data_IF_801126605713
#
_entry.id   IF_801126605713
#
_cell.length_a   1.000
_cell.length_b   1.000
_cell.length_c   1.000
_cell.angle_alpha   90.00
_cell.angle_beta   90.00
_cell.angle_gamma   90.00
#
_symmetry.space_group_name_H-M   'P 1'
#
loop_
_entity.id
_entity.type
_entity.pdbx_description
1 polymer ?
#
# COMPACT_ATOMS: atom_id res chain seq x y z
N UNK A 1 -45.80 -18.03 2.15
CA UNK A 1 -46.57 -18.27 1.01
C UNK A 1 -46.31 -19.76 0.46
N UNK A 2 -47.53 -20.71 0.86
CA UNK A 2 -46.85 -22.15 0.31
C UNK A 2 -46.72 -21.89 -1.18
N UNK A 3 -45.81 -22.55 -1.79
CA UNK A 3 -45.23 -22.65 -3.11
C UNK A 3 -45.32 -24.04 -3.65
N UNK A 4 -45.92 -24.99 -4.42
CA UNK A 4 -45.38 -26.05 -4.94
C UNK A 4 -45.01 -26.30 -5.98
N UNK A 5 -44.09 -26.49 -6.69
CA UNK A 5 -43.55 -26.87 -8.14
C UNK A 5 -44.09 -28.33 -8.69
N UNK A 6 -43.75 -28.19 -9.65
CA UNK A 6 -44.02 -29.99 -10.98
C UNK A 6 -42.66 -29.81 -11.24
N UNK A 7 -42.07 -31.15 -11.25
CA UNK A 7 -40.82 -31.04 -11.54
C UNK A 7 -40.17 -32.86 -12.14
N UNK A 8 -40.34 -33.41 -13.25
CA UNK A 8 -40.52 -34.46 -13.74
C UNK A 8 -40.95 -35.33 -13.09
N UNK A 9 -42.56 -35.04 -13.60
CA UNK A 9 -44.12 -35.83 -12.97
C UNK A 9 -44.31 -35.64 -11.80
N UNK A 10 -43.52 -34.83 -10.69
CA UNK A 10 -43.48 -35.10 -9.14
C UNK A 10 -43.55 -33.86 -8.89
N UNK A 11 -44.92 -33.68 -7.92
CA UNK A 11 -45.63 -32.55 -6.88
C UNK A 11 -43.81 -32.38 -6.05
N UNK A 12 -43.33 -31.29 -5.71
CA UNK A 12 -42.14 -30.56 -4.52
C UNK A 12 -42.68 -29.54 -3.81
N UNK A 13 -43.07 -29.58 -2.47
CA UNK A 13 -43.21 -28.43 -1.72
C UNK A 13 -44.06 -28.75 -0.42
N UNK A 14 -44.37 -28.06 0.52
CA UNK A 14 -44.48 -26.68 0.40
C UNK A 14 -42.98 -26.15 0.46
N UNK A 15 -42.74 -25.08 -0.81
CA UNK A 15 -41.72 -24.18 -1.08
C UNK A 15 -42.02 -23.07 -0.36
N UNK A 16 -40.62 -22.18 0.18
CA UNK A 16 -40.64 -20.79 0.48
C UNK A 16 -40.29 -19.79 -1.20
N UNK A 17 -40.58 -18.70 -1.11
CA UNK A 17 -39.97 -18.07 -2.23
C UNK A 17 -38.77 -17.69 -2.25
N UNK A 18 -37.89 -18.46 -1.66
CA UNK A 18 -36.09 -18.15 -1.52
C UNK A 18 -36.21 -19.47 -1.95
N UNK A 19 -36.21 -20.23 -1.85
CA UNK A 19 -36.01 -21.52 -2.29
C UNK A 19 -36.65 -21.74 -3.68
N UNK A 20 -37.71 -21.11 -4.05
CA UNK A 20 -38.30 -21.29 -5.48
C UNK A 20 -37.06 -20.67 -6.20
N UNK A 21 -36.69 -18.98 -5.65
CA UNK A 21 -35.96 -17.97 -6.41
C UNK A 21 -34.25 -18.85 -6.68
N UNK A 22 -33.86 -19.70 -5.66
CA UNK A 22 -32.71 -20.03 -5.68
C UNK A 22 -32.70 -21.21 -7.02
N UNK A 23 -33.76 -22.38 -6.96
CA UNK A 23 -33.99 -23.24 -8.17
C UNK A 23 -33.73 -22.40 -9.37
N UNK A 24 -34.41 -21.26 -9.53
CA UNK A 24 -34.42 -20.43 -10.86
C UNK A 24 -32.92 -20.01 -11.49
N UNK A 25 -32.37 -19.22 -10.03
CA UNK A 25 -30.83 -19.35 -10.23
C UNK A 25 -29.83 -20.27 -10.29
N UNK A 26 -30.12 -21.86 -9.79
CA UNK A 26 -29.30 -22.49 -10.35
C UNK A 26 -29.46 -23.58 -11.42
N UNK A 27 -30.60 -23.06 -12.01
CA UNK A 27 -31.02 -23.45 -13.53
C UNK A 27 -31.53 -24.65 -13.42
N UNK A 28 -31.75 -25.64 -11.94
CA UNK A 28 -32.53 -26.76 -11.64
C UNK A 28 -34.14 -26.63 -12.15
N UNK A 29 -34.52 -25.08 -12.12
CA UNK A 29 -36.30 -24.91 -12.75
C UNK A 29 -36.23 -24.02 -13.59
N UNK A 30 -36.61 -24.41 -14.99
CA UNK A 30 -36.90 -22.81 -15.86
C UNK A 30 -38.20 -22.09 -15.45
N UNK A 31 -38.54 -20.68 -16.02
CA UNK A 31 -39.51 -20.00 -15.89
C UNK A 31 -40.81 -20.58 -16.05
N UNK A 32 -40.58 -21.53 -16.83
CA UNK A 32 -42.15 -22.56 -17.46
C UNK A 32 -42.44 -23.63 -16.96
N UNK A 33 -41.47 -23.60 -15.47
CA UNK A 33 -42.07 -24.47 -14.88
C UNK A 33 -43.36 -24.76 -13.80
N UNK A 34 -44.68 -25.94 -14.05
CA UNK A 34 -45.43 -25.83 -13.62
C UNK A 34 -45.31 -25.20 -12.10
N UNK A 35 -46.32 -24.28 -11.14
CA UNK A 35 -46.55 -23.66 -10.21
C UNK A 35 -47.43 -24.14 -9.83
N UNK A 36 -47.99 -23.79 -8.62
CA UNK A 36 -49.28 -23.73 -7.94
C UNK A 36 -48.96 -23.34 -6.24
N UNK A 37 -49.79 -22.00 -5.99
CA UNK A 37 -49.42 -21.20 -4.81
C UNK A 37 -50.75 -21.39 -4.10
N UNK A 38 -50.59 -21.38 -3.04
CA UNK A 38 -52.00 -21.39 -2.21
C UNK A 38 -53.02 -20.72 -2.49
N UNK A 39 -54.08 -20.83 -2.85
CA UNK A 39 -55.45 -19.54 -3.22
C UNK A 39 -55.13 -20.19 -4.74
N UNK A 40 -54.57 -20.45 -5.74
CA UNK A 40 -54.67 -20.38 -6.82
C UNK A 40 -56.02 -21.89 -7.44
N UNK A 41 -56.59 -21.79 -8.18
CA UNK A 41 -57.61 -22.55 -9.03
C UNK A 41 -56.89 -23.94 -10.02
N UNK A 42 -55.72 -23.28 -10.69
CA UNK A 42 -54.97 -24.03 -10.94
C UNK A 42 -53.49 -23.83 -11.76
N UNK A 43 -53.14 -25.04 -11.99
CA UNK A 43 -51.24 -24.91 -11.87
C UNK A 43 -50.95 -23.67 -13.03
N UNK A 44 -50.17 -23.23 -12.93
CA UNK A 44 -49.63 -22.28 -14.39
C UNK A 44 -48.21 -22.20 -13.81
N UNK A 45 -47.54 -21.84 -15.15
CA UNK A 45 -45.85 -21.27 -15.47
C UNK A 45 -45.72 -20.46 -14.52
N UNK A 46 -44.33 -20.68 -13.80
CA UNK A 46 -44.08 -19.93 -12.81
C UNK A 46 -43.86 -18.28 -12.95
N UNK A 47 -43.51 -18.01 -14.31
CA UNK A 47 -43.66 -16.79 -15.19
C UNK A 47 -45.08 -16.29 -14.91
N UNK A 48 -45.93 -16.94 -14.29
CA UNK A 48 -47.02 -16.10 -14.74
C UNK A 48 -47.82 -15.89 -13.46
N UNK A 49 -47.46 -16.63 -11.94
CA UNK A 49 -47.51 -16.50 -10.80
C UNK A 49 -46.94 -15.35 -10.33
N UNK A 50 -47.50 -14.52 -9.36
CA UNK A 50 -47.01 -13.45 -8.41
C UNK A 50 -46.62 -14.57 -6.86
N UNK A 51 -45.33 -13.76 -6.71
CA UNK A 51 -44.19 -12.40 -6.78
C UNK A 51 -43.66 -12.68 -8.58
N UNK A 52 -43.09 -14.07 -9.04
CA UNK A 52 -42.74 -14.29 -9.92
C UNK A 52 -42.80 -12.96 -11.12
N UNK A 53 -44.16 -12.89 -11.85
CA UNK A 53 -44.64 -12.75 -12.79
C UNK A 53 -43.38 -11.14 -12.99
N UNK A 54 -42.97 -10.35 -12.51
CA UNK A 54 -41.93 -9.39 -12.66
C UNK A 54 -41.18 -9.36 -12.20
N UNK A 55 -40.29 -10.49 -11.52
CA UNK A 55 -39.21 -10.89 -11.16
C UNK A 55 -38.02 -11.08 -11.67
N UNK A 56 -37.01 -10.18 -11.58
CA UNK A 56 -35.60 -9.86 -11.79
C UNK A 56 -35.17 -11.57 -12.09
N UNK A 57 -35.85 -12.70 -10.95
CA UNK A 57 -35.01 -14.02 -11.51
C UNK A 57 -35.76 -14.60 -12.38
N UNK A 58 -37.08 -14.23 -13.04
CA UNK A 58 -37.83 -14.99 -14.60
C UNK A 58 -36.82 -14.27 -15.65
N UNK A 59 -36.30 -12.72 -15.51
CA UNK A 59 -35.88 -12.60 -16.44
C UNK A 59 -34.72 -12.71 -16.59
N UNK A 60 -33.63 -13.19 -15.62
CA UNK A 60 -32.54 -13.80 -15.51
C UNK A 60 -32.22 -15.18 -16.10
N UNK A 61 -33.77 -16.37 -15.56
CA UNK A 61 -33.58 -16.91 -16.01
C UNK A 61 -34.19 -17.32 -17.77
N UNK A 62 -34.54 -16.06 -17.85
CA UNK A 62 -35.13 -16.74 -19.71
C UNK A 62 -34.26 -15.90 -20.42
N UNK A 63 -33.35 -15.04 -19.92
CA UNK A 63 -31.77 -14.83 -20.13
C UNK A 63 -30.88 -15.98 -20.51
N UNK A 64 -31.15 -16.46 -21.86
CA UNK A 64 -30.17 -17.45 -22.32
C UNK A 64 -28.85 -17.53 -21.70
N UNK A 65 -28.32 -18.02 -21.12
CA UNK A 65 -27.02 -18.65 -20.66
C UNK A 65 -26.07 -18.47 -21.81
N UNK A 66 -26.63 -19.17 -23.02
CA UNK A 66 -26.10 -19.28 -24.25
C UNK A 66 -25.93 -18.17 -25.16
N UNK A 67 -26.25 -16.83 -24.62
CA UNK A 67 -25.47 -15.61 -25.66
C UNK A 67 -24.50 -14.83 -25.05
N UNK A 68 -23.93 -15.19 -23.89
CA UNK A 68 -22.22 -14.53 -23.64
C UNK A 68 -20.94 -16.12 -24.08
N UNK A 69 -21.53 -15.86 -25.05
CA UNK A 69 -20.17 -16.86 -25.80
C UNK A 69 -19.27 -15.78 -25.49
N UNK A 70 -18.39 -15.89 -24.48
CA UNK A 70 -16.98 -14.80 -24.28
C UNK A 70 -16.28 -16.11 -25.45
N UNK A 71 -15.93 -15.26 -27.02
CA UNK A 71 -15.08 -16.36 -27.30
C UNK A 71 -13.72 -16.60 -26.79
N UNK A 72 -12.82 -17.76 -27.01
CA UNK A 72 -11.68 -18.10 -26.52
C UNK A 72 -10.69 -16.60 -26.31
N UNK A 73 -10.69 -15.73 -27.79
CA UNK A 73 -9.97 -14.59 -27.78
C UNK A 73 -10.27 -13.87 -26.88
N UNK A 74 -11.33 -13.30 -26.60
CA UNK A 74 -12.03 -12.22 -25.78
C UNK A 74 -11.66 -12.72 -24.04
N UNK A 75 -11.82 -13.90 -24.30
CA UNK A 75 -11.64 -14.49 -22.96
C UNK A 75 -10.07 -14.56 -22.61
N UNK A 76 -9.11 -14.88 -23.52
CA UNK A 76 -7.45 -14.37 -23.25
C UNK A 76 -7.12 -12.90 -23.24
N UNK A 77 -8.10 -12.01 -23.92
CA UNK A 77 -7.57 -10.49 -24.08
C UNK A 77 -7.87 -10.26 -22.43
N UNK A 78 -9.19 -10.77 -22.06
CA UNK A 78 -9.69 -10.46 -21.02
C UNK A 78 -8.37 -10.60 -19.35
N UNK A 79 -8.16 -11.68 -20.00
CA UNK A 79 -7.41 -12.42 -19.02
C UNK A 79 -5.73 -11.78 -19.28
N UNK A 80 -5.51 -11.11 -20.56
CA UNK A 80 -4.15 -10.42 -20.19
C UNK A 80 -4.43 -9.53 -19.91
N UNK A 81 -5.53 -8.50 -20.44
CA UNK A 81 -5.73 -7.35 -19.38
C UNK A 81 -5.86 -7.32 -17.95
N UNK A 82 -6.42 -8.24 -17.49
CA UNK A 82 -6.41 -8.56 -16.10
C UNK A 82 -4.93 -8.57 -15.47
N UNK A 83 -4.06 -9.97 -15.71
CA UNK A 83 -2.96 -9.90 -15.69
C UNK A 83 -1.96 -8.62 -15.74
N UNK A 84 -2.17 -8.12 -16.82
CA UNK A 84 -1.74 -6.71 -17.09
C UNK A 84 -1.87 -5.70 -16.17
N UNK A 85 -3.69 -5.29 -15.75
CA UNK A 85 -3.66 -4.60 -14.66
C UNK A 85 -3.41 -5.09 -13.10
N UNK A 86 -3.02 -6.21 -13.19
CA UNK A 86 -2.88 -6.82 -11.71
C UNK A 86 -1.03 -6.69 -11.59
N UNK A 87 -0.39 -6.40 -12.73
CA UNK A 87 0.70 -6.90 -12.28
C UNK A 87 1.35 -5.06 -12.67
N UNK A 88 0.66 -4.19 -12.86
CA UNK A 88 0.56 -2.64 -12.41
C UNK A 88 0.23 -2.18 -11.29
N UNK A 89 -0.37 -3.59 -10.66
CA UNK A 89 -0.87 -2.86 -8.97
C UNK A 89 0.20 -2.07 -8.16
N UNK A 90 -0.33 -1.89 -7.41
CA UNK A 90 0.80 -1.03 -5.96
C UNK A 90 1.52 -2.16 -5.41
N UNK A 91 2.62 -1.39 -5.43
CA UNK A 91 4.15 -2.48 -4.72
C UNK A 91 3.96 -2.09 -3.38
N UNK A 92 3.65 -2.00 -2.28
CA UNK A 92 4.26 -1.44 -1.09
C UNK A 92 5.21 -2.01 -0.41
N UNK A 93 5.51 -3.11 -0.67
CA UNK A 93 6.94 -3.93 0.21
C UNK A 93 7.85 -2.85 -0.31
N UNK A 94 8.18 -3.09 -2.39
CA UNK A 94 8.81 -1.98 -2.80
C UNK A 94 8.91 -0.28 -2.41
N UNK A 95 7.78 0.06 -2.59
CA UNK A 95 7.98 1.61 -1.82
C UNK A 95 8.72 1.31 -0.13
N UNK A 96 8.25 0.61 0.48
CA UNK A 96 8.59 0.80 1.75
C UNK A 96 10.28 0.31 1.86
N UNK A 97 10.51 -0.43 0.84
CA UNK A 97 12.22 -0.98 0.51
C UNK A 97 13.13 0.30 0.13
N UNK A 98 12.62 1.10 -0.56
CA UNK A 98 13.01 2.82 -1.72
C UNK A 98 13.08 2.95 -0.06
N UNK A 99 12.24 3.55 0.97
CA UNK A 99 12.46 4.44 1.57
C UNK A 99 13.36 4.37 2.73
N UNK A 100 13.22 2.54 3.11
CA UNK A 100 14.18 2.21 4.18
C UNK A 100 15.94 2.78 2.95
N UNK A 101 15.94 2.29 2.03
CA UNK A 101 17.37 2.57 1.11
C UNK A 101 17.46 4.22 1.38
N UNK A 102 16.75 4.95 1.01
CA UNK A 102 16.17 6.26 1.10
C UNK A 102 16.85 7.21 2.48
N UNK A 103 16.51 6.36 3.26
CA UNK A 103 16.28 7.31 5.08
C UNK A 103 17.77 7.91 5.21
N UNK A 104 19.01 6.84 5.43
CA UNK A 104 20.41 7.42 6.15
C UNK A 104 20.88 8.45 4.94
N UNK A 105 20.30 7.88 3.44
CA UNK A 105 20.54 9.40 2.33
C UNK A 105 19.73 10.56 2.89
N UNK A 106 18.83 10.74 3.31
CA UNK A 106 18.06 11.82 3.39
C UNK A 106 18.04 12.44 4.61
N UNK A 107 18.80 12.16 5.63
CA UNK A 107 18.87 11.91 7.10
C UNK A 107 20.28 12.71 7.31
N UNK A 108 21.02 11.98 6.52
CA UNK A 108 22.36 12.54 6.75
C UNK A 108 23.36 14.04 6.69
N UNK A 109 22.41 15.16 5.83
CA UNK A 109 22.82 16.63 6.30
C UNK A 109 22.40 16.93 7.40
N UNK A 110 21.04 16.33 7.95
CA UNK A 110 20.54 16.65 9.47
C UNK A 110 21.25 16.21 10.73
N UNK A 111 22.57 14.60 10.34
CA UNK A 111 23.34 14.23 11.60
C UNK A 111 24.41 14.97 10.93
N UNK A 112 25.28 15.77 9.93
CA UNK A 112 26.31 16.07 10.14
C UNK A 112 25.71 17.96 11.01
N UNK A 113 24.48 18.39 10.30
CA UNK A 113 24.30 19.79 11.92
C UNK A 113 24.21 19.67 13.20
N UNK A 114 23.40 18.16 13.36
CA UNK A 114 23.34 17.83 14.54
C UNK A 114 24.73 17.91 15.51
N UNK A 115 25.65 16.81 14.64
CA UNK A 115 27.23 16.59 15.04
C UNK A 115 27.66 17.68 15.45
N UNK A 116 27.90 19.10 14.60
CA UNK A 116 27.94 20.50 14.72
C UNK A 116 27.30 21.08 16.07
N UNK A 117 26.29 21.09 15.86
CA UNK A 117 25.52 21.97 17.19
C UNK A 117 25.40 21.24 18.51
N UNK A 118 25.55 20.03 18.90
CA UNK A 118 25.34 18.71 19.53
C UNK A 118 26.78 18.87 20.10
N UNK A 119 27.79 18.62 19.23
CA UNK A 119 29.21 17.79 19.81
C UNK A 119 28.61 16.27 19.58
N UNK A 120 29.94 16.03 19.48
CA UNK A 120 30.00 14.34 19.16
C UNK A 120 29.59 13.61 20.21
N UNK A 121 30.21 14.24 21.53
CA UNK A 121 30.13 13.35 22.99
C UNK A 121 28.27 12.85 22.87
N UNK A 122 27.16 14.53 22.77
CA UNK A 122 26.05 14.16 23.09
C UNK A 122 25.45 13.42 21.95
N UNK A 123 26.12 13.85 20.78
CA UNK A 123 25.91 13.10 19.45
C UNK A 123 25.48 11.44 19.60
N UNK A 124 26.45 11.18 20.01
CA UNK A 124 27.08 9.77 20.40
C UNK A 124 26.23 9.08 21.68
N UNK A 125 25.95 9.65 22.41
CA UNK A 125 25.04 9.40 23.64
C UNK A 125 23.21 9.37 23.14
N UNK A 126 23.10 10.29 22.51
CA UNK A 126 21.48 9.75 21.94
C UNK A 126 21.22 9.12 20.96
N UNK A 127 22.44 8.62 19.74
CA UNK A 127 21.77 8.08 18.55
C UNK A 127 23.19 7.21 18.56
N UNK A 128 24.32 7.32 18.80
CA UNK A 128 25.49 6.77 18.25
C UNK A 128 25.18 5.07 18.77
N UNK A 129 25.75 3.61 18.98
CA UNK A 129 25.53 2.35 18.47
C UNK A 129 25.10 2.23 20.01
N UNK A 130 25.84 3.10 21.16
CA UNK A 130 25.52 2.36 22.57
C UNK A 130 24.70 3.14 23.31
N UNK A 131 23.74 3.91 22.45
CA UNK A 131 22.38 4.67 23.35
C UNK A 131 21.25 3.88 23.32
N UNK A 132 21.32 2.89 22.31
CA UNK A 132 19.28 2.12 23.37
C UNK A 132 20.49 1.25 24.31
N UNK A 133 21.51 0.65 24.69
CA UNK A 133 22.07 -0.35 25.52
C UNK A 133 22.01 0.91 26.68
N UNK A 134 22.48 2.13 26.81
CA UNK A 134 22.32 3.27 27.46
C UNK A 134 20.90 3.49 27.75
N UNK A 135 20.34 3.58 26.99
CA UNK A 135 18.45 3.69 27.52
C UNK A 135 17.57 2.47 28.50
N UNK A 136 18.35 0.97 27.91
CA UNK A 136 18.02 -0.11 28.54
C UNK A 136 18.65 -0.30 30.01
N UNK A 137 19.98 -0.24 29.93
CA UNK A 137 20.76 -0.36 31.15
C UNK A 137 20.34 0.79 32.45
N UNK A 138 19.01 1.66 32.21
CA UNK A 138 19.28 3.23 33.14
C UNK A 138 20.37 3.02 33.80
N UNK A 139 21.66 3.28 32.89
CA UNK A 139 22.51 3.82 33.39
C UNK A 139 22.31 5.53 33.48
N UNK A 140 23.25 6.02 34.31
CA UNK A 140 22.77 7.76 34.60
C UNK A 140 23.45 8.98 33.57
N UNK A 141 22.96 8.32 32.22
CA UNK A 141 22.42 8.90 31.13
C UNK A 141 21.59 10.13 31.07
N UNK A 142 21.94 11.26 31.24
CA UNK A 142 21.31 12.62 31.23
C UNK A 142 20.14 12.04 30.20
N UNK A 143 18.92 11.63 30.21
CA UNK A 143 17.76 12.25 29.34
C UNK A 143 17.87 12.94 28.47
N UNK A 144 17.65 12.93 27.31
CA UNK A 144 17.60 14.09 26.42
C UNK A 144 16.45 15.10 27.21
N UNK A 145 16.52 16.50 27.38
CA UNK A 145 15.82 17.33 27.55
C UNK A 145 14.72 17.43 26.27
N UNK A 146 13.41 17.99 26.48
CA UNK A 146 12.52 17.97 25.34
C UNK A 146 12.90 18.80 24.09
N UNK A 147 13.64 19.63 24.86
CA UNK A 147 14.61 20.75 23.92
C UNK A 147 15.40 20.29 22.63
N UNK A 148 16.17 18.86 23.21
CA UNK A 148 17.19 18.48 22.82
C UNK A 148 16.21 17.45 21.72
N UNK A 149 15.24 16.71 22.28
CA UNK A 149 14.55 15.67 21.53
C UNK A 149 13.64 16.20 20.14
N UNK A 150 13.47 17.48 20.41
CA UNK A 150 12.57 18.50 19.44
C UNK A 150 13.76 19.05 18.44
N UNK A 151 14.80 19.61 18.83
CA UNK A 151 16.20 19.75 17.97
C UNK A 151 16.59 18.21 16.93
N UNK A 152 16.50 17.23 17.57
CA UNK A 152 16.98 16.47 17.44
C UNK A 152 15.92 15.86 15.76
N UNK A 153 14.75 15.87 16.13
CA UNK A 153 13.55 15.62 15.62
C UNK A 153 13.35 16.49 14.31
N UNK A 154 13.39 17.80 14.45
CA UNK A 154 12.96 18.42 13.64
C UNK A 154 14.48 18.77 12.56
N UNK A 155 15.59 18.51 12.99
CA UNK A 155 16.57 18.69 12.30
C UNK A 155 16.84 17.31 11.48
N UNK A 156 15.86 16.06 11.99
CA UNK A 156 16.21 15.27 10.80
C UNK A 156 14.74 14.82 9.58
N UNK A 157 13.46 15.53 10.22
CA UNK A 157 12.84 15.84 9.67
C UNK A 157 12.63 16.51 8.62
N UNK A 158 13.43 18.02 8.84
CA UNK A 158 13.61 19.10 7.74
C UNK A 158 14.84 18.85 6.86
N UNK A 159 15.60 17.97 7.08
CA UNK A 159 16.77 17.18 6.36
C UNK A 159 15.99 16.23 5.35
N UNK A 160 15.73 15.65 5.71
CA UNK A 160 14.72 14.66 4.91
C UNK A 160 13.94 15.39 3.97
N UNK A 161 12.61 16.43 4.72
CA UNK A 161 12.29 17.18 3.73
C UNK A 161 12.84 17.89 2.78
N UNK A 162 14.03 18.34 2.63
CA UNK A 162 14.97 19.58 1.96
C UNK A 162 15.17 18.43 0.90
N UNK A 163 16.01 17.08 1.31
CA UNK A 163 17.31 16.58 0.56
C UNK A 163 15.66 15.57 -0.24
N UNK A 164 14.84 15.11 -0.32
CA UNK A 164 13.87 14.45 -1.14
C UNK A 164 13.23 15.69 -1.82
N UNK A 165 13.11 16.48 -1.42
CA UNK A 165 12.62 17.81 -2.18
C UNK A 165 13.60 18.35 -3.50
N UNK A 166 14.47 18.35 -3.43
CA UNK A 166 15.65 18.57 -4.13
C UNK A 166 15.94 17.35 -4.97
N UNK A 167 16.04 16.21 -4.73
CA UNK A 167 16.04 14.99 -5.37
C UNK A 167 15.53 15.14 -6.23
N UNK A 168 14.10 14.87 -5.98
CA UNK A 168 12.69 14.84 -6.42
C UNK A 168 12.72 15.58 -7.59
N UNK A 169 13.06 16.86 -7.17
CA UNK A 169 13.22 18.27 -8.44
C UNK A 169 13.78 18.04 -9.68
N UNK A 170 15.43 17.40 -8.98
CA UNK A 170 16.11 16.95 -10.29
C UNK A 170 16.43 15.95 -11.03
N UNK A 171 15.77 14.77 -10.44
CA UNK A 171 16.02 13.19 -10.88
C UNK A 171 14.74 12.30 -11.31
N UNK A 172 13.25 13.14 -10.42
CA UNK A 172 11.90 12.72 -10.56
C UNK A 172 12.06 11.39 -9.58
N UNK A 173 13.07 10.83 -9.02
CA UNK A 173 13.41 9.29 -8.67
C UNK A 173 14.50 9.73 -7.23
N UNK A 174 14.12 9.25 -6.30
CA UNK A 174 15.60 9.03 -5.59
C UNK A 174 16.21 8.05 -5.11
N UNK A 175 17.54 7.61 -4.80
CA UNK A 175 18.37 6.91 -5.11
C UNK A 175 17.93 5.53 -4.53
N UNK A 176 17.19 4.83 -3.97
CA UNK A 176 16.76 3.70 -2.96
C UNK A 176 15.53 3.28 -4.46
N UNK A 177 14.62 4.48 -5.10
CA UNK A 177 13.64 4.56 -5.60
C UNK A 177 13.95 3.62 -7.04
N UNK A 178 15.21 4.42 -7.30
CA UNK A 178 15.90 4.41 -8.83
C UNK A 178 16.54 2.96 -8.67
N UNK A 179 17.11 2.19 -7.80
CA UNK A 179 17.69 0.72 -7.49
C UNK A 179 16.33 0.01 -7.92
N UNK A 180 15.38 0.11 -7.50
CA UNK A 180 14.33 -0.35 -6.82
C UNK A 180 13.23 -0.38 -8.37
N UNK A 181 13.51 0.43 -9.47
CA UNK A 181 12.74 0.50 -10.60
C UNK A 181 11.34 1.82 -10.14
N UNK A 182 11.42 2.21 -9.39
CA UNK A 182 10.16 3.17 -8.83
C UNK A 182 10.56 4.76 -9.33
N UNK A 183 9.58 4.75 -10.00
CA UNK A 183 9.60 6.17 -10.71
C UNK A 183 8.28 7.01 -9.88
N UNK A 184 8.30 8.58 -9.71
CA UNK A 184 7.10 9.30 -9.46
C UNK A 184 6.84 10.19 -10.78
N UNK A 185 5.68 9.97 -11.14
CA UNK A 185 5.61 11.01 -12.15
C UNK A 185 3.98 12.20 -11.49
N UNK A 186 3.60 12.77 -11.99
CA UNK A 186 2.84 13.50 -12.61
C UNK A 186 1.57 13.01 -13.01
N UNK A 187 0.35 13.03 -12.39
CA UNK A 187 -0.92 12.85 -13.47
C UNK A 187 -1.05 12.44 -14.81
N UNK A 188 0.17 13.34 -15.10
CA UNK A 188 0.16 13.46 -17.03
C UNK A 188 1.51 12.84 -17.37
N UNK A 189 1.99 11.97 -16.71
CA UNK A 189 3.45 11.41 -16.85
C UNK A 189 4.74 12.38 -16.83
N UNK A 190 4.52 13.66 -16.28
CA UNK A 190 5.73 14.26 -16.72
C UNK A 190 6.60 14.24 -15.11
N UNK A 191 7.35 14.89 -15.02
CA UNK A 191 8.27 15.26 -13.81
C UNK A 191 7.87 15.96 -12.86
N UNK A 192 8.36 15.68 -11.69
CA UNK A 192 7.36 16.47 -10.46
C UNK A 192 7.77 18.18 -10.13
N UNK A 193 6.62 18.83 -10.00
CA UNK A 193 7.46 20.34 -9.78
C UNK A 193 7.90 20.60 -8.52
N UNK A 194 8.59 20.77 -8.41
CA UNK A 194 9.16 21.58 -6.87
C UNK A 194 8.55 21.38 -6.02
N UNK A 195 7.44 22.81 -5.73
CA UNK A 195 6.61 22.76 -4.92
C UNK A 195 5.96 21.70 -4.92
N UNK A 196 5.42 20.51 -5.75
CA UNK A 196 4.54 19.43 -5.50
C UNK A 196 5.23 18.79 -4.81
N UNK A 197 6.78 18.09 -5.26
CA UNK A 197 7.96 17.71 -4.42
C UNK A 197 7.80 17.79 -2.74
N UNK A 198 7.77 19.30 -2.46
CA UNK A 198 8.03 19.60 -1.31
C UNK A 198 6.76 19.28 -0.37
N UNK A 199 5.44 19.68 -1.25
CA UNK A 199 4.08 19.03 -0.31
C UNK A 199 4.33 17.68 -0.26
N UNK A 200 4.74 17.16 -1.16
CA UNK A 200 4.53 15.48 -1.11
C UNK A 200 5.41 15.13 -0.29
N UNK A 201 6.59 15.40 0.09
CA UNK A 201 7.82 14.72 1.08
C UNK A 201 7.38 15.47 2.67
N UNK A 202 6.50 17.03 2.81
CA UNK A 202 6.03 16.80 4.06
C UNK A 202 5.24 16.21 4.31
N UNK A 203 3.97 15.93 3.44
CA UNK A 203 3.45 14.81 3.97
C UNK A 203 3.04 13.83 4.09
N UNK A 204 4.75 13.02 3.45
CA UNK A 204 5.16 11.55 3.50
C UNK A 204 5.91 11.73 5.30
N UNK A 205 6.53 12.77 5.54
CA UNK A 205 7.01 12.50 6.91
C UNK A 205 6.09 12.99 7.80
N UNK A 206 5.16 13.59 7.61
CA UNK A 206 4.09 13.89 8.44
C UNK A 206 2.72 12.97 8.45
N UNK A 207 2.61 12.76 7.28
CA UNK A 207 0.92 11.45 7.60
C UNK A 207 1.24 9.97 7.31
N UNK A 208 2.73 9.69 6.66
CA UNK A 208 3.13 8.74 6.54
C UNK A 208 4.30 7.78 7.77
N UNK A 209 5.19 8.74 8.13
CA UNK A 209 6.20 8.42 9.05
C UNK A 209 5.88 9.30 10.57
N UNK A 210 4.66 9.72 10.59
CA UNK A 210 4.41 10.13 12.17
C UNK A 210 5.50 11.23 12.66
N UNK A 211 5.97 11.99 11.46
CA UNK A 211 7.27 12.87 12.12
C UNK A 211 8.69 12.04 13.05
N UNK A 212 8.74 10.63 12.73
CA UNK A 212 9.63 9.61 13.06
C UNK A 212 9.14 9.58 14.66
N UNK A 213 8.50 10.00 15.33
CA UNK A 213 8.01 10.19 16.71
C UNK A 213 7.23 8.82 17.05
N UNK A 214 7.81 7.93 18.05
CA UNK A 214 7.35 7.09 19.14
C UNK A 214 5.75 7.09 19.36
N UNK A 215 4.77 6.76 19.18
CA UNK A 215 4.64 5.14 18.48
C UNK A 215 4.31 5.30 16.58
N UNK A 216 3.89 6.70 16.33
CA UNK A 216 2.89 6.91 15.73
C UNK A 216 4.17 6.52 13.61
N UNK A 217 5.24 6.61 14.43
CA UNK A 217 6.17 6.20 13.13
C UNK A 217 6.11 4.25 12.60
N UNK A 218 5.21 3.99 13.68
CA UNK A 218 4.64 2.61 13.22
C UNK A 218 3.45 2.58 13.08
N UNK A 219 3.11 3.46 13.27
CA UNK A 219 1.29 3.26 13.35
C UNK A 219 0.86 3.84 11.85
N UNK A 220 1.54 4.83 11.24
CA UNK A 220 1.31 5.85 9.99
C UNK A 220 1.71 4.81 9.11
N UNK A 221 2.63 4.20 9.07
CA UNK A 221 3.07 3.43 7.37
C UNK A 221 2.18 1.72 7.58
N UNK A 222 1.21 1.49 8.69
CA UNK A 222 0.28 0.66 8.45
C UNK A 222 -0.82 1.35 7.84
N UNK A 223 -1.07 2.00 8.33
CA UNK A 223 -2.32 3.02 7.44
C UNK A 223 -2.07 3.00 6.39
N UNK A 224 -0.76 3.53 5.87
CA UNK A 224 -0.57 3.83 4.50
C UNK A 224 -0.59 2.51 3.75
N UNK A 225 -0.21 1.59 4.38
CA UNK A 225 0.31 0.14 3.38
C UNK A 225 -1.92 -0.10 3.39
N UNK A 226 -2.92 0.14 4.21
CA UNK A 226 -4.13 -0.18 4.05
C UNK A 226 -4.84 0.86 2.94
N UNK A 227 -4.35 1.90 3.07
CA UNK A 227 -4.63 3.08 1.96
C UNK A 227 -4.59 2.43 0.45
N UNK A 228 -3.08 1.77 0.46
CA UNK A 228 -2.32 1.55 -0.61
C UNK A 228 -2.68 0.03 -1.33
N UNK A 229 -3.25 -0.66 -0.55
CA UNK A 229 -3.92 -1.71 -0.98
C UNK A 229 -5.24 -1.92 -1.33
N UNK A 230 -6.53 -1.17 -0.60
CA UNK A 230 -7.54 -0.78 -0.66
C UNK A 230 -7.87 -0.02 -1.98
N UNK A 231 -7.27 1.62 -1.95
CA UNK A 231 -7.04 2.37 -2.56
C UNK A 231 -6.37 2.93 -3.98
N UNK A 232 -5.41 1.84 -3.93
CA UNK A 232 -4.49 2.34 -5.19
C UNK A 232 -3.66 2.81 -5.13
N UNK A 233 -4.14 3.50 -3.66
CA UNK A 233 -3.19 5.36 -3.28
C UNK A 233 -2.88 5.84 -2.40
N UNK A 234 -2.03 6.27 -1.85
CA UNK A 234 -1.69 7.25 -0.37
C UNK A 234 -2.10 8.29 -0.76
N UNK A 235 -2.30 8.98 0.77
CA UNK A 235 -2.74 10.18 1.04
C UNK A 235 -2.25 11.57 0.73
N UNK A 236 -0.54 11.05 0.12
CA UNK A 236 0.31 12.37 -0.11
C UNK A 236 0.18 12.32 -1.75
N UNK A 237 -0.24 11.04 -2.25
CA UNK A 237 -0.09 11.19 -3.21
C UNK A 237 -1.30 11.54 -4.50
N UNK A 238 -2.75 11.17 -3.48
CA UNK A 238 -3.74 11.96 -4.06
C UNK A 238 -3.96 12.94 -4.38
N UNK A 239 -3.38 13.75 -2.82
CA UNK A 239 -3.48 15.07 -2.47
C UNK A 239 -2.60 15.95 -3.58
N UNK A 240 -1.58 15.39 -4.13
CA UNK A 240 -1.06 16.03 -5.32
C UNK A 240 -0.92 15.45 -6.51
N UNK A 241 -2.00 14.35 -6.67
CA UNK A 241 -2.49 13.64 -7.94
C UNK A 241 -0.91 13.22 -8.22
N UNK A 242 -0.12 12.45 -7.98
CA UNK A 242 1.21 12.21 -8.42
C UNK A 242 1.10 10.34 -8.59
N UNK A 243 1.50 9.59 -9.79
CA UNK A 243 1.57 8.39 -9.79
C UNK A 243 2.97 7.75 -9.16
N UNK A 244 2.79 6.75 -8.91
CA UNK A 244 3.99 5.85 -8.71
C UNK A 244 4.15 4.61 -9.29
N UNK A 245 5.23 4.86 -10.90
CA UNK A 245 4.90 3.64 -11.31
C UNK A 245 6.17 2.74 -11.37
N UNK A 246 6.01 1.33 -11.29
CA UNK A 246 7.14 -0.04 -11.35
C UNK A 246 7.19 -0.42 -12.32
N UNK A 247 8.28 -0.61 -12.17
CA UNK A 247 9.09 -1.90 -13.31
C UNK A 247 9.52 -3.03 -13.08
N UNK A 248 10.11 -3.86 -13.74
CA UNK A 248 10.53 -5.14 -13.19
C UNK A 248 11.51 -4.59 -11.76
N UNK A 249 11.84 -6.01 -10.67
CA UNK A 249 13.03 -5.73 -10.43
C UNK A 249 13.83 -6.98 -10.71
N UNK A 250 15.12 -7.19 -11.03
CA UNK A 250 16.21 -7.89 -11.66
C UNK A 250 16.92 -7.85 -10.18
N UNK A 251 17.55 -9.27 -10.33
CA UNK A 251 18.31 -10.18 -9.28
C UNK A 251 19.45 -9.20 -9.31
N UNK A 252 20.27 -8.29 -9.94
CA UNK A 252 21.10 -6.80 -10.10
C UNK A 252 20.78 -6.05 -9.58
N UNK A 253 19.39 -5.33 -9.75
CA UNK A 253 18.68 -4.56 -8.73
C UNK A 253 18.69 -4.58 -7.26
N UNK A 254 18.49 -5.96 -6.82
CA UNK A 254 18.26 -6.79 -5.67
C UNK A 254 19.92 -6.42 -4.45
N UNK A 255 20.82 -6.88 -5.50
CA UNK A 255 22.05 -6.66 -5.11
C UNK A 255 22.36 -5.26 -5.09
N UNK A 256 22.16 -4.68 -5.72
CA UNK A 256 22.34 -2.84 -5.61
C UNK A 256 22.08 -2.73 -4.74
N UNK A 257 20.92 -2.72 -4.32
CA UNK A 257 20.30 -2.37 -3.13
C UNK A 257 20.76 -3.05 -1.78
N UNK A 258 21.47 -4.41 -1.87
CA UNK A 258 21.73 -4.67 -0.57
C UNK A 258 23.09 -3.90 -0.54
N UNK A 259 23.81 -3.16 -1.33
CA UNK A 259 24.80 -2.81 -1.34
C UNK A 259 24.78 -1.13 -0.94
N UNK A 260 24.08 -0.80 -1.34
CA UNK A 260 23.65 0.26 -0.96
C UNK A 260 23.53 0.61 0.37
N UNK A 261 22.72 -0.79 1.50
CA UNK A 261 22.51 -0.28 2.43
C UNK A 261 24.00 -0.77 3.33
N UNK A 262 24.95 -1.87 2.87
CA UNK A 262 26.22 -1.64 3.98
C UNK A 262 26.97 -0.76 3.30
N UNK A 263 27.02 -0.19 2.08
CA UNK A 263 27.60 0.97 2.29
C UNK A 263 26.76 2.62 2.84
N UNK A 264 25.89 2.88 2.91
CA UNK A 264 25.43 3.67 3.80
C UNK A 264 25.64 3.47 5.66
N UNK A 265 25.00 2.05 5.73
CA UNK A 265 25.81 1.76 7.41
C UNK A 265 27.26 1.83 8.05
N UNK A 266 28.40 1.40 6.45
CA UNK A 266 30.04 2.25 7.04
C UNK A 266 29.80 3.40 6.99
N UNK A 267 29.09 4.62 6.22
CA UNK A 267 29.37 6.05 6.24
C UNK A 267 28.63 6.55 7.29
N UNK A 268 27.67 5.77 8.54
CA UNK A 268 27.32 6.18 9.74
C UNK A 268 27.95 5.38 10.81
N UNK A 269 28.62 4.25 10.18
CA UNK A 269 29.90 3.63 11.28
C UNK A 269 30.73 5.11 11.41
N UNK A 270 31.28 5.55 10.48
CA UNK A 270 32.42 6.27 10.11
C UNK A 270 31.70 8.27 10.71
N UNK A 271 30.94 8.22 10.75
CA UNK A 271 29.92 9.40 11.75
C UNK A 271 30.24 9.69 13.13
N UNK A 272 29.75 8.06 13.44
CA UNK A 272 29.68 7.52 14.79
C UNK A 272 30.38 7.33 15.90
N UNK A 273 31.65 6.70 14.84
CA UNK A 273 33.31 6.25 15.32
C UNK A 273 33.74 7.72 16.15
N UNK A 274 34.42 8.16 17.16
CA UNK A 274 35.44 8.48 17.44
C UNK A 274 37.19 8.60 16.94
N UNK A 275 37.29 9.90 15.90
CA UNK A 275 38.65 9.53 15.65
C UNK A 275 39.68 9.81 16.65
N UNK A 276 40.50 8.28 17.14
CA UNK A 276 41.33 7.89 17.75
C UNK A 276 42.07 8.78 17.91
N UNK A 277 42.74 9.64 18.22
CA UNK A 277 44.08 10.50 18.19
C UNK A 277 45.03 9.45 17.91
N UNK A 278 45.84 9.17 17.14
CA UNK A 278 46.74 7.96 16.94
C UNK A 278 47.74 8.12 18.27
N UNK A 279 47.63 7.31 18.88
CA UNK A 279 48.47 7.00 20.19
C UNK A 279 49.65 7.61 19.95
N UNK A 280 50.02 8.44 21.29
CA UNK A 280 51.11 8.73 21.49
C UNK A 280 52.17 8.25 22.04
N UNK A 281 52.70 7.27 20.87
CA UNK A 281 54.19 6.48 20.62
C UNK A 281 54.81 7.91 21.61
N UNK A 282 55.03 7.38 22.87
CA UNK A 282 55.99 8.08 23.92
C UNK A 282 57.29 7.11 23.94
N UNK A 283 58.46 7.64 23.12
CA UNK A 283 59.72 6.96 22.81
C UNK A 283 60.38 6.22 23.66
#
# INVERSE_FOLDING_TARGET
>A
MEIHLHINGQKIGPLSIYEVSERLRSGKINADCMAWIKGMEEWKPLRDCDPFRKSIEVTLADASHETIIITEEERETIDQTYMAEKSQGPKPWIRLWARVIDFPILIFPGLIFLRAYLGEEKLNAYMGPEALQNLLEQNQVSQPSIITLLTITSAICLSWIITETLILSFFSTTLGKWILNTEISDAKGKKIGPKSALFRSFNVCFRGCGLIIFPFVFICPIISYFSLTKRNTTSWDNTQQTKVNHGDLSVFRIMGAILMILITQNIFGLLFSSLESPVNASP
#
